data_IF_335116727143
#
_entry.id   IF_335116727143
#
_cell.length_a   1.000
_cell.length_b   1.000
_cell.length_c   1.000
_cell.angle_alpha   90.00
_cell.angle_beta   90.00
_cell.angle_gamma   90.00
#
_symmetry.space_group_name_H-M   'P 1'
#
loop_
_entity.id
_entity.type
_entity.pdbx_description
1 polymer ?
#
# COMPACT_ATOMS: atom_id res chain seq x y z
N UNK A 1 6.87 -13.28 -6.19
CA UNK A 1 6.78 -12.70 -7.12
C UNK A 1 6.73 -12.67 -8.08
N UNK A 2 5.84 -12.83 -9.28
CA UNK A 2 6.09 -12.63 -10.75
C UNK A 2 5.19 -14.06 -10.99
N UNK A 3 5.03 -15.18 -9.90
CA UNK A 3 4.04 -16.42 -10.55
C UNK A 3 2.78 -16.26 -9.69
N UNK A 4 2.56 -15.80 -8.46
CA UNK A 4 1.30 -15.85 -7.69
C UNK A 4 0.95 -14.36 -8.24
N UNK A 5 1.11 -13.64 -8.06
CA UNK A 5 0.65 -12.20 -8.50
C UNK A 5 2.02 -11.51 -9.87
N UNK A 6 0.72 -11.41 -10.68
CA UNK A 6 1.50 -11.18 -11.76
C UNK A 6 1.94 -9.62 -11.95
N UNK A 7 3.44 -9.30 -12.47
CA UNK A 7 3.54 -8.27 -12.38
C UNK A 7 2.81 -7.12 -13.81
N UNK A 8 2.61 -5.86 -12.97
CA UNK A 8 2.01 -5.24 -14.31
C UNK A 8 0.27 -5.30 -13.98
N UNK A 9 -0.14 -5.97 -13.20
CA UNK A 9 -1.45 -6.58 -12.31
C UNK A 9 -1.99 -5.73 -11.49
N UNK A 10 -2.72 -5.06 -11.31
CA UNK A 10 -3.53 -4.82 -9.89
C UNK A 10 -3.76 -5.64 -8.79
N UNK A 11 -3.17 -5.43 -8.18
CA UNK A 11 -3.52 -5.93 -6.72
C UNK A 11 -3.88 -5.56 -5.69
N UNK A 12 -4.51 -6.39 -4.42
CA UNK A 12 -5.01 -5.82 -3.42
C UNK A 12 -4.44 -5.76 -2.23
N UNK A 13 -3.44 -6.18 -2.40
CA UNK A 13 -2.12 -5.83 -1.39
C UNK A 13 -2.87 -7.34 -0.18
N UNK A 14 -3.96 -7.97 -0.59
CA UNK A 14 -4.02 -8.76 0.40
C UNK A 14 -5.08 -10.23 0.26
N UNK A 15 -5.20 -10.49 0.81
CA UNK A 15 -5.95 -12.53 0.84
C UNK A 15 -6.83 -12.14 0.28
N UNK A 16 -8.03 -11.61 0.72
CA UNK A 16 -9.64 -11.59 0.52
C UNK A 16 -10.03 -10.06 0.85
N UNK A 17 -9.35 -9.16 0.80
CA UNK A 17 -10.08 -7.85 0.90
C UNK A 17 -8.67 -6.84 0.62
N UNK A 18 -9.04 -5.45 0.36
CA UNK A 18 -8.53 -4.72 0.40
C UNK A 18 -7.65 -3.91 1.35
N UNK A 19 -6.22 -4.02 1.50
CA UNK A 19 -5.78 -3.42 2.34
C UNK A 19 -6.24 -1.91 2.85
N UNK A 20 -6.96 -1.85 4.35
CA UNK A 20 -7.34 -0.89 4.81
C UNK A 20 -6.77 0.32 5.70
N UNK A 21 -6.56 1.26 5.30
CA UNK A 21 -5.38 2.65 5.89
C UNK A 21 -6.69 3.35 7.02
N UNK A 22 -6.06 3.20 7.96
CA UNK A 22 -7.44 4.61 8.81
C UNK A 22 -6.24 4.99 9.32
N UNK A 23 -6.58 6.65 8.98
CA UNK A 23 -5.45 7.68 9.51
C UNK A 23 -6.99 8.44 10.54
N UNK A 24 -6.10 8.62 11.82
CA UNK A 24 -6.71 9.48 13.20
C UNK A 24 -6.74 10.88 12.80
N UNK A 25 -6.02 11.60 11.77
CA UNK A 25 -5.28 12.40 11.83
C UNK A 25 -4.88 12.75 10.17
N UNK A 26 -4.95 14.18 9.45
CA UNK A 26 -4.19 14.29 8.31
C UNK A 26 -2.82 13.63 8.27
N UNK A 27 -2.77 13.26 7.06
CA UNK A 27 -1.17 12.60 6.52
C UNK A 27 -1.12 12.65 5.41
N UNK A 28 -0.12 12.65 4.71
CA UNK A 28 0.74 12.35 3.37
C UNK A 28 1.45 11.16 3.24
N UNK A 29 1.30 10.18 2.21
CA UNK A 29 2.16 9.32 1.75
C UNK A 29 2.51 9.61 0.04
N UNK A 30 3.84 9.66 0.17
CA UNK A 30 4.56 9.49 -1.14
C UNK A 30 3.66 10.59 -1.90
N UNK A 31 3.59 11.73 -0.98
CA UNK A 31 3.44 13.45 -1.90
C UNK A 31 1.73 12.98 -1.92
N UNK A 32 1.02 11.93 -1.94
CA UNK A 32 -0.76 12.21 -1.69
C UNK A 32 -1.37 12.71 -0.45
N UNK A 33 -1.42 13.91 -0.09
CA UNK A 33 -2.14 14.19 1.23
C UNK A 33 -3.70 13.80 0.81
N UNK A 34 -3.87 13.41 2.65
CA UNK A 34 -4.88 12.49 3.35
C UNK A 34 -5.57 12.95 4.26
N UNK A 35 -7.15 13.21 4.59
CA UNK A 35 -7.53 13.35 5.64
C UNK A 35 -7.43 12.52 7.07
N UNK A 36 -7.81 12.96 7.76
CA UNK A 36 -8.55 11.88 8.77
C UNK A 36 -9.71 11.02 7.94
N UNK A 37 -9.67 9.49 8.03
CA UNK A 37 -10.25 8.64 7.16
C UNK A 37 -10.11 7.47 7.34
N UNK A 38 -10.78 6.59 6.56
CA UNK A 38 -10.38 5.75 5.98
C UNK A 38 -10.22 5.40 4.41
N UNK A 39 -9.45 4.51 4.07
CA UNK A 39 -9.02 4.46 2.55
C UNK A 39 -8.28 2.80 2.17
N UNK A 40 -8.54 2.49 0.81
CA UNK A 40 -8.24 1.48 0.67
C UNK A 40 -7.09 1.77 -0.07
N UNK A 41 -5.74 0.37 -0.37
CA UNK A 41 -4.81 0.65 -0.82
C UNK A 41 -4.73 -0.54 -1.53
N UNK A 42 -4.35 -0.26 -3.06
CA UNK A 42 -3.78 -1.11 -3.98
C UNK A 42 -2.51 -1.00 -4.22
N UNK A 43 -2.25 -2.12 -5.13
CA UNK A 43 -0.65 -1.96 -5.83
C UNK A 43 -0.45 -2.36 -6.74
N UNK A 44 0.20 -1.91 -8.16
CA UNK A 44 0.30 -2.55 -9.19
C UNK A 44 2.12 -3.05 -8.72
N UNK A 45 2.56 -4.09 -8.46
CA UNK A 45 3.74 -4.86 -8.36
C UNK A 45 4.59 -4.72 -9.86
N UNK A 46 5.93 -4.28 -9.73
CA UNK A 46 7.10 -4.58 -10.51
C UNK A 46 7.86 -4.81 -10.28
N UNK A 47 8.57 -5.12 -10.74
CA UNK A 47 10.22 -5.83 -10.81
C UNK A 47 11.24 -5.00 -9.90
N UNK A 48 10.91 -3.40 -10.11
CA UNK A 48 11.76 -2.63 -10.12
C UNK A 48 11.42 -1.44 -9.24
N UNK A 49 9.86 -1.17 -9.07
CA UNK A 49 9.33 -0.41 -8.56
C UNK A 49 7.65 -0.81 -8.75
N UNK A 50 7.19 -0.41 -7.25
CA UNK A 50 5.73 -0.96 -7.25
C UNK A 50 5.25 0.23 -7.09
N UNK A 51 3.97 0.82 -8.15
CA UNK A 51 3.06 1.62 -8.11
C UNK A 51 1.94 1.05 -6.93
N UNK A 52 1.47 2.39 -5.83
CA UNK A 52 0.62 2.02 -4.94
C UNK A 52 -0.56 3.09 -5.47
N UNK A 53 -1.88 2.65 -5.16
CA UNK A 53 -2.67 3.59 -5.28
C UNK A 53 -4.26 3.98 -4.44
N UNK A 54 -4.18 5.06 -3.65
CA UNK A 54 -4.87 5.18 -2.53
C UNK A 54 -6.49 5.81 -3.09
N UNK A 55 -7.61 5.24 -2.71
CA UNK A 55 -8.77 5.21 -3.04
C UNK A 55 -9.68 5.25 -1.60
N UNK A 56 -10.25 6.65 -1.57
CA UNK A 56 -11.99 6.42 -0.91
C UNK A 56 -12.28 4.69 -0.32
N UNK A 57 -12.76 4.68 0.96
CA UNK A 57 -13.13 3.34 1.21
C UNK A 57 -14.23 2.80 0.80
N UNK A 58 -14.95 3.13 -0.39
CA UNK A 58 -16.12 2.99 -1.07
C UNK A 58 -16.69 1.68 -0.86
N UNK A 59 -15.78 0.63 -1.32
CA UNK A 59 -15.79 -0.54 -2.02
C UNK A 59 -14.42 -1.37 -1.93
N UNK A 60 -14.86 -2.44 -0.49
CA UNK A 60 -14.06 -3.28 0.06
C UNK A 60 -14.16 -4.80 -0.89
N UNK A 61 -15.23 -4.94 -2.06
CA UNK A 61 -15.80 -6.18 -2.35
C UNK A 61 -15.82 -5.84 -4.40
N UNK A 62 -15.24 -6.82 -4.90
CA UNK A 62 -14.84 -6.68 -6.34
C UNK A 62 -13.84 -6.74 -6.83
N UNK A 63 -13.47 -7.86 -7.16
CA UNK A 63 -12.16 -8.65 -7.97
C UNK A 63 -13.12 -8.56 -9.45
N UNK A 64 -12.52 -8.53 -10.66
CA UNK A 64 -10.88 -7.27 -11.11
C UNK A 64 -11.21 -6.04 -10.06
N UNK A 65 -10.10 -5.24 -10.33
CA UNK A 65 -9.92 -3.89 -10.49
C UNK A 65 -10.19 -3.44 -11.31
N UNK A 66 -11.46 -3.16 -11.32
CA UNK A 66 -11.98 -2.06 -12.68
C UNK A 66 -11.74 -1.10 -12.74
N UNK A 67 -11.44 -0.63 -13.62
CA UNK A 67 -11.36 1.00 -14.88
C UNK A 67 -12.30 1.59 -13.65
N UNK A 68 -13.63 1.48 -12.96
CA UNK A 68 -14.44 2.18 -12.39
C UNK A 68 -13.38 2.73 -10.80
N UNK A 69 -12.99 2.02 -10.31
CA UNK A 69 -11.50 1.62 -9.13
C UNK A 69 -10.93 2.53 -9.44
N UNK A 70 -9.94 2.65 -10.63
CA UNK A 70 -8.92 3.66 -11.08
C UNK A 70 -9.42 4.98 -11.19
N UNK A 71 -10.79 4.96 -11.33
CA UNK A 71 -11.20 6.72 -11.56
C UNK A 71 -11.37 7.13 -9.93
N UNK A 72 -11.76 6.15 -9.18
CA UNK A 72 -11.77 6.73 -7.82
C UNK A 72 -10.60 7.19 -7.37
N UNK A 73 -9.22 7.01 -7.28
CA UNK A 73 -8.14 7.12 -6.88
C UNK A 73 -7.93 8.73 -6.59
N UNK A 74 -7.48 8.71 -5.33
CA UNK A 74 -6.92 10.21 -4.47
C UNK A 74 -5.39 10.17 -4.98
N UNK A 75 -4.82 9.21 -5.33
CA UNK A 75 -3.96 9.47 -5.75
C UNK A 75 -2.74 8.03 -5.63
N UNK A 76 -1.86 8.67 -6.78
CA UNK A 76 -0.53 7.38 -6.63
C UNK A 76 0.63 7.90 -6.22
N UNK A 77 1.24 6.90 -5.24
CA UNK A 77 2.47 6.83 -5.30
C UNK A 77 3.41 5.53 -5.60
N UNK A 78 4.89 5.75 -5.90
CA UNK A 78 5.41 4.86 -5.65
C UNK A 78 6.45 4.22 -4.76
N UNK A 79 6.69 2.82 -4.63
CA UNK A 79 7.85 2.49 -3.73
C UNK A 79 8.80 1.49 -3.98
N UNK A 80 9.89 1.12 -4.00
CA UNK A 80 10.99 0.53 -4.55
C UNK A 80 11.07 -1.13 -3.70
N UNK A 81 10.52 -2.22 -4.25
CA UNK A 81 10.75 -3.53 -3.54
C UNK A 81 12.21 -3.71 -3.37
N UNK A 82 12.47 -4.51 -1.82
CA UNK A 82 13.49 -4.80 -1.13
C UNK A 82 13.64 -6.21 -1.15
N UNK A 83 14.74 -6.74 -1.88
CA UNK A 83 14.91 -8.63 -1.79
C UNK A 83 15.68 -8.35 0.02
N UNK A 84 14.54 -9.73 0.28
CA UNK A 84 15.18 -10.36 1.58
C UNK A 84 15.91 -11.29 1.45
N UNK A 85 16.86 -11.55 2.52
CA UNK A 85 17.64 -12.91 2.55
C UNK A 85 16.61 -13.90 3.47
N UNK A 86 15.68 -13.76 4.45
CA UNK A 86 14.56 -14.31 5.09
C UNK A 86 13.56 -14.57 4.14
N UNK A 87 12.71 -15.83 4.05
CA UNK A 87 11.42 -16.14 3.49
C UNK A 87 10.06 -15.70 4.23
N UNK A 88 9.15 -14.59 4.15
CA UNK A 88 8.03 -14.12 5.15
C UNK A 88 6.86 -14.96 4.14
N UNK A 89 6.67 -16.10 4.84
CA UNK A 89 5.03 -17.32 4.47
C UNK A 89 3.90 -16.47 4.08
N UNK A 90 3.73 -15.88 5.33
CA UNK A 90 2.53 -15.23 5.78
C UNK A 90 2.65 -13.63 5.07
N UNK A 91 1.86 -12.94 4.30
CA UNK A 91 2.12 -11.64 4.12
C UNK A 91 1.57 -10.74 4.91
N UNK A 92 2.56 -9.90 5.67
CA UNK A 92 2.63 -9.13 7.02
C UNK A 92 2.88 -7.41 6.28
N UNK A 93 1.86 -6.84 6.86
CA UNK A 93 1.99 -5.50 7.34
C UNK A 93 2.36 -5.12 8.68
N UNK A 94 3.54 -3.97 8.87
CA UNK A 94 4.05 -3.72 10.31
C UNK A 94 3.89 -1.97 10.18
N UNK A 95 3.62 -1.29 11.37
CA UNK A 95 3.76 0.32 11.50
C UNK A 95 5.07 0.14 11.95
N UNK A 96 6.10 0.99 11.81
CA UNK A 96 7.25 1.29 12.05
C UNK A 96 7.36 2.99 12.54
N UNK A 97 7.28 3.37 14.55
CA UNK A 97 6.88 4.57 14.61
C UNK A 97 8.29 5.40 14.44
N UNK A 98 8.27 6.78 13.96
CA UNK A 98 9.50 7.36 14.08
C UNK A 98 9.94 7.81 15.40
N UNK A 99 10.55 8.36 16.19
CA UNK A 99 11.37 8.33 17.32
C UNK A 99 10.76 9.98 17.79
N UNK A 100 10.53 10.93 16.38
CA UNK A 100 9.98 12.18 16.95
C UNK A 100 8.27 12.52 17.15
N UNK A 101 8.01 11.20 17.07
CA UNK A 101 6.23 11.07 17.12
C UNK A 101 5.32 11.73 15.58
N UNK A 102 6.25 12.31 14.64
CA UNK A 102 5.90 12.69 13.65
C UNK A 102 4.66 11.91 13.01
N UNK A 103 5.36 10.80 12.47
CA UNK A 103 4.55 9.52 12.47
C UNK A 103 5.64 7.88 11.52
N UNK A 104 5.24 7.30 10.96
CA UNK A 104 6.43 6.20 10.78
C UNK A 104 6.22 5.92 9.39
N UNK A 105 6.94 4.57 8.86
CA UNK A 105 6.64 3.86 8.01
C UNK A 105 5.47 2.50 8.25
N UNK A 106 5.38 2.04 6.82
CA UNK A 106 4.05 1.30 6.60
C UNK A 106 5.21 0.32 6.10
N UNK A 107 5.31 -1.02 6.46
CA UNK A 107 6.29 -2.26 6.20
C UNK A 107 5.21 -3.27 5.62
N UNK A 108 5.48 -3.73 4.49
CA UNK A 108 4.84 -5.16 3.34
C UNK A 108 5.92 -5.46 3.77
N UNK A 109 6.12 -7.06 3.86
CA UNK A 109 6.79 -8.23 3.96
C UNK A 109 5.99 -9.43 3.53
N UNK A 110 6.38 -10.12 2.36
CA UNK A 110 6.03 -11.08 2.36
C UNK A 110 6.77 -12.09 0.78
N UNK A 111 6.69 -13.33 0.96
CA UNK A 111 8.50 -14.23 0.29
C UNK A 111 9.67 -13.54 0.60
N UNK A 112 10.62 -13.34 -0.26
CA UNK A 112 11.49 -12.95 0.04
C UNK A 112 11.32 -11.38 -0.42
N UNK A 113 10.35 -10.57 -0.66
CA UNK A 113 10.43 -9.39 -0.75
C UNK A 113 9.67 -8.33 0.68
N UNK A 114 10.69 -7.01 0.47
CA UNK A 114 9.60 -5.88 1.52
C UNK A 114 9.68 -4.88 0.49
N UNK A 115 8.91 -3.97 0.82
CA UNK A 115 8.28 -3.09 0.65
C UNK A 115 8.06 -1.91 1.59
N UNK A 116 8.75 -0.81 1.57
CA UNK A 116 7.89 0.00 3.15
C UNK A 116 7.58 1.58 2.27
N UNK A 117 7.13 2.44 2.82
CA UNK A 117 6.80 4.06 2.33
C UNK A 117 6.24 4.38 4.04
N UNK A 118 6.73 5.71 3.94
CA UNK A 118 6.55 6.80 5.02
C UNK A 118 5.36 7.47 4.76
N UNK A 119 4.71 7.68 6.10
CA UNK A 119 3.52 8.45 6.41
C UNK A 119 4.29 9.77 7.29
N UNK A 120 4.26 10.67 6.56
CA UNK A 120 4.57 12.16 7.23
C UNK A 120 3.17 12.65 7.73
N UNK A 121 2.98 13.30 8.67
CA UNK A 121 2.05 14.14 9.39
C UNK A 121 1.29 15.18 8.25
N UNK A 122 0.06 15.64 8.47
CA UNK A 122 -0.52 16.34 7.04
C UNK A 122 -0.22 17.77 7.95
N UNK A 123 0.23 18.83 6.74
CA UNK A 123 0.50 20.25 7.16
C UNK A 123 -0.89 21.01 7.58
#
# INVERSE_FOLDING_TARGET
MGELVPFGSAWRVGADEATALHLTGPASIGGVALEAGAYSIYAEPGAEEWTFFVNPSYERWGIPIRPEVRETEIGSFTATPEAMDEMVETMRFRYEPDDDNAMGNIVLEWENTRVSFHLHPGG
#
